data_IF_333830025450
#
_entry.id   IF_333830025450
#
_cell.length_a   1.000
_cell.length_b   1.000
_cell.length_c   1.000
_cell.angle_alpha   90.00
_cell.angle_beta   90.00
_cell.angle_gamma   90.00
#
_symmetry.space_group_name_H-M   'P 1'
#
loop_
_entity.id
_entity.type
_entity.pdbx_description
1 polymer ?
#
# COMPACT_ATOMS: atom_id res chain seq x y z
N UNK A 1 -47.83 17.48 -5.33
CA UNK A 1 -46.49 16.77 -4.41
C UNK A 1 -46.33 15.41 -4.95
N UNK A 2 -45.65 15.04 -5.99
CA UNK A 2 -45.17 14.18 -6.26
C UNK A 2 -44.61 13.12 -5.96
N UNK A 3 -44.89 12.10 -5.47
CA UNK A 3 -44.04 10.97 -4.14
C UNK A 3 -43.34 9.97 -5.49
N UNK A 4 -41.89 10.48 -5.30
CA UNK A 4 -40.83 9.65 -6.33
C UNK A 4 -40.62 8.65 -5.89
N UNK A 5 -41.74 7.60 -6.19
CA UNK A 5 -41.72 6.26 -5.86
C UNK A 5 -40.62 5.03 -6.63
N UNK A 6 -39.14 5.63 -6.27
CA UNK A 6 -38.13 4.53 -6.91
C UNK A 6 -38.60 3.10 -6.95
N UNK A 7 -38.61 2.75 -8.43
CA UNK A 7 -38.82 1.14 -8.38
C UNK A 7 -37.50 0.26 -7.28
N UNK A 8 -37.28 -0.76 -7.25
CA UNK A 8 -36.69 -2.19 -6.26
C UNK A 8 -35.55 -2.17 -7.42
N UNK A 9 -35.86 -2.11 -8.89
CA UNK A 9 -34.78 -2.53 -10.02
C UNK A 9 -34.16 -1.03 -10.35
N UNK A 10 -34.53 0.23 -10.25
CA UNK A 10 -33.73 1.14 -10.29
C UNK A 10 -32.88 1.04 -8.91
N UNK A 11 -33.05 1.07 -7.95
CA UNK A 11 -32.00 0.44 -6.53
C UNK A 11 -31.34 -0.44 -6.25
N UNK A 12 -31.40 -1.90 -7.55
CA UNK A 12 -30.72 -2.67 -7.59
C UNK A 12 -29.69 -2.24 -8.63
N UNK A 13 -30.16 -1.88 -9.59
CA UNK A 13 -29.26 -1.34 -10.87
C UNK A 13 -28.09 0.30 -10.28
N UNK A 14 -28.59 1.21 -9.37
CA UNK A 14 -27.72 2.04 -8.80
C UNK A 14 -27.01 1.09 -7.75
N UNK A 15 -27.42 0.31 -7.05
CA UNK A 15 -25.95 -0.56 -6.22
C UNK A 15 -25.42 -0.82 -6.91
N UNK A 16 -25.63 -2.13 -7.85
CA UNK A 16 -24.67 -2.41 -8.94
C UNK A 16 -23.37 -2.01 -9.72
N UNK A 17 -24.49 -0.85 -10.21
CA UNK A 17 -23.72 -0.27 -11.64
C UNK A 17 -22.88 0.68 -10.68
N UNK A 18 -23.39 1.63 -9.63
CA UNK A 18 -22.63 2.40 -8.62
C UNK A 18 -21.51 1.39 -7.98
N UNK A 19 -21.86 0.34 -7.43
CA UNK A 19 -20.93 -0.50 -6.62
C UNK A 19 -19.50 -0.88 -7.81
N UNK A 20 -19.65 -1.43 -9.18
CA UNK A 20 -19.17 -1.64 -10.22
C UNK A 20 -17.80 -0.43 -10.14
N UNK A 21 -18.76 1.21 -10.78
CA UNK A 21 -17.77 1.98 -10.67
C UNK A 21 -17.17 2.56 -9.65
N UNK A 22 -17.61 2.48 -8.52
CA UNK A 22 -16.64 2.53 -6.80
C UNK A 22 -15.74 1.59 -7.08
N UNK A 23 -16.07 0.42 -7.42
CA UNK A 23 -14.47 -0.71 -7.49
C UNK A 23 -14.04 -0.03 -8.50
N UNK A 24 -14.21 0.25 -9.89
CA UNK A 24 -13.34 0.53 -10.92
C UNK A 24 -12.35 1.87 -10.53
N UNK A 25 -13.03 2.68 -9.98
CA UNK A 25 -12.08 4.34 -8.68
C UNK A 25 -11.36 3.47 -8.48
N UNK A 26 -11.56 2.42 -7.90
CA UNK A 26 -10.29 2.49 -6.50
C UNK A 26 -9.25 1.10 -6.98
N UNK A 27 -9.67 0.51 -7.99
CA UNK A 27 -8.62 -0.98 -8.83
C UNK A 27 -7.54 0.25 -9.57
N UNK A 28 -7.37 1.48 -10.24
CA UNK A 28 -7.01 2.82 -10.37
C UNK A 28 -6.04 2.67 -9.44
N UNK A 29 -6.01 3.48 -8.06
CA UNK A 29 -4.69 3.74 -7.20
C UNK A 29 -4.00 2.45 -6.78
N UNK A 30 -4.89 1.54 -6.31
CA UNK A 30 -4.19 0.38 -6.12
C UNK A 30 -2.94 -0.16 -7.26
N UNK A 31 -3.36 -0.10 -8.22
CA UNK A 31 -2.60 -0.74 -9.53
C UNK A 31 -1.42 0.06 -9.14
N UNK A 32 -1.25 2.13 -9.49
CA UNK A 32 -0.89 2.46 -9.05
C UNK A 32 0.62 2.78 -7.83
N UNK A 33 0.09 2.32 -7.09
CA UNK A 33 0.45 2.16 -5.70
C UNK A 33 1.39 0.28 -5.80
N UNK A 34 1.06 -0.35 -5.96
CA UNK A 34 1.26 -1.79 -6.45
C UNK A 34 2.77 -1.40 -7.58
N UNK A 35 2.71 -0.96 -8.18
CA UNK A 35 3.54 -0.47 -9.50
C UNK A 35 4.50 0.47 -8.64
N UNK A 36 4.23 0.89 -8.13
CA UNK A 36 5.31 1.92 -7.43
C UNK A 36 6.51 1.41 -6.57
N UNK A 37 5.88 0.52 -5.81
CA UNK A 37 6.40 0.06 -4.47
C UNK A 37 7.25 -1.35 -5.46
N UNK A 38 6.68 -2.16 -6.86
CA UNK A 38 7.34 -2.93 -7.58
C UNK A 38 8.48 -2.32 -8.18
N UNK A 39 8.30 -1.27 -8.93
CA UNK A 39 9.45 -0.78 -9.44
C UNK A 39 10.69 -0.45 -8.64
N UNK A 40 10.16 0.07 -7.19
CA UNK A 40 11.28 0.94 -6.41
C UNK A 40 11.94 -0.34 -5.64
N UNK A 41 11.18 -1.54 -6.01
CA UNK A 41 12.27 -3.15 -5.45
C UNK A 41 12.70 -3.15 -6.72
N UNK A 42 13.14 -3.01 -7.63
CA UNK A 42 13.52 -3.44 -8.92
C UNK A 42 14.58 -2.20 -8.86
N UNK A 43 14.43 -0.84 -9.04
CA UNK A 43 15.71 -0.02 -8.77
C UNK A 43 16.78 -0.05 -7.66
N UNK A 44 15.76 -0.53 -6.54
CA UNK A 44 17.15 -0.76 -5.55
C UNK A 44 16.99 -1.82 -5.01
N UNK A 45 17.18 -3.11 -5.52
CA UNK A 45 17.64 -4.09 -5.46
C UNK A 45 18.93 -4.57 -5.27
N UNK A 46 19.06 -5.02 -3.94
CA UNK A 46 20.64 -5.65 -3.54
C UNK A 46 20.66 -7.34 -3.96
N UNK A 47 21.25 -7.91 -4.78
CA UNK A 47 21.37 -9.69 -4.60
C UNK A 47 22.09 -9.85 -3.14
N UNK A 48 23.29 -9.38 -2.41
CA UNK A 48 23.56 -9.66 -1.69
C UNK A 48 22.50 -9.77 -0.13
N UNK A 49 21.59 -9.45 -0.44
CA UNK A 49 20.51 -8.87 0.66
C UNK A 49 19.04 -10.19 0.37
N UNK A 50 19.24 -10.53 -1.27
CA UNK A 50 18.20 -11.32 -1.50
C UNK A 50 17.92 -12.34 -0.50
N UNK A 51 16.60 -13.12 -0.07
CA UNK A 51 15.73 -14.46 0.76
C UNK A 51 16.97 -15.45 -0.10
N UNK A 52 17.57 -16.36 0.69
CA UNK A 52 18.13 -17.71 0.09
C UNK A 52 17.07 -18.23 -0.75
N UNK A 53 15.67 -18.69 -0.38
CA UNK A 53 14.78 -19.54 -0.55
C UNK A 53 13.60 -19.06 -1.10
N UNK A 54 13.03 -18.14 -2.05
CA UNK A 54 12.14 -17.68 -2.28
C UNK A 54 10.80 -18.82 -2.68
N UNK A 55 9.35 -18.84 -2.38
CA UNK A 55 8.80 -19.60 -2.84
C UNK A 55 8.13 -19.76 -4.18
N UNK A 56 8.23 -18.76 -4.53
CA UNK A 56 8.02 -18.75 -5.64
C UNK A 56 9.42 -18.06 -7.02
N UNK A 57 10.51 -17.92 -6.22
CA UNK A 57 11.25 -17.00 -7.07
C UNK A 57 11.48 -15.73 -6.28
N UNK A 58 12.31 -15.01 -6.38
CA UNK A 58 12.77 -13.21 -6.23
C UNK A 58 11.66 -12.61 -6.54
N UNK A 59 11.26 -12.31 -7.50
CA UNK A 59 10.24 -11.47 -8.18
C UNK A 59 8.93 -11.88 -8.61
N UNK A 60 8.24 -12.76 -8.44
CA UNK A 60 6.70 -13.19 -8.21
C UNK A 60 6.74 -13.20 -6.99
N UNK A 61 7.38 -13.51 -5.93
CA UNK A 61 7.27 -13.40 -4.76
C UNK A 61 7.54 -11.72 -4.14
N UNK A 62 8.01 -11.03 -4.58
CA UNK A 62 8.32 -9.67 -4.81
C UNK A 62 6.54 -8.32 -4.88
N UNK A 63 6.50 -9.02 -6.55
CA UNK A 63 4.97 -8.85 -6.88
C UNK A 63 4.16 -9.24 -5.80
N UNK A 64 4.08 -10.29 -5.65
CA UNK A 64 2.56 -10.87 -4.72
C UNK A 64 3.10 -10.32 -3.05
N UNK A 65 3.86 -9.97 -2.25
CA UNK A 65 3.68 -8.87 -1.63
C UNK A 65 3.45 -7.83 -1.44
N UNK A 66 3.96 -6.99 -2.50
CA UNK A 66 3.28 -5.79 -2.51
C UNK A 66 2.09 -5.43 -3.00
N UNK A 67 1.11 -6.77 -3.60
CA UNK A 67 0.48 -6.64 -4.01
C UNK A 67 -0.81 -6.91 -2.62
N UNK A 68 -0.18 -7.45 -1.92
CA UNK A 68 -1.28 -7.43 -0.67
C UNK A 68 -0.92 -6.33 0.22
N UNK A 69 0.47 -5.58 0.09
CA UNK A 69 0.67 -4.38 0.81
C UNK A 69 0.02 -3.79 0.24
N UNK A 70 -0.37 -3.30 -0.96
CA UNK A 70 -1.12 -2.16 -1.75
C UNK A 70 -2.72 -2.41 -1.17
N UNK A 71 -3.21 -3.74 -1.29
CA UNK A 71 -4.24 -4.42 -0.63
C UNK A 71 -5.09 -3.71 0.90
N UNK A 72 -3.87 -4.26 1.79
CA UNK A 72 -3.77 -3.61 2.75
C UNK A 72 -4.11 -2.18 3.25
N UNK A 73 -3.13 -1.11 2.45
CA UNK A 73 -3.09 -0.22 2.48
C UNK A 73 -4.59 0.71 2.20
N UNK A 74 -4.94 -0.14 0.78
CA UNK A 74 -6.59 0.43 0.35
C UNK A 74 -7.60 0.12 1.83
N UNK A 75 -7.50 -1.20 2.74
CA UNK A 75 -8.39 -1.54 3.73
C UNK A 75 -7.96 -0.33 4.86
N UNK A 76 -6.65 -0.09 5.22
CA UNK A 76 -6.56 0.88 6.19
C UNK A 76 -7.14 2.54 5.98
N UNK A 77 -7.32 2.81 4.35
CA UNK A 77 -8.22 4.17 4.40
C UNK A 77 -8.99 4.22 4.19
N UNK A 78 -9.72 2.90 3.86
CA UNK A 78 -11.56 2.46 4.17
C UNK A 78 -11.90 2.36 5.78
N UNK A 79 -11.52 1.48 6.25
CA UNK A 79 -11.49 1.76 8.09
C UNK A 79 -11.27 3.23 8.64
N UNK A 80 -9.91 3.81 8.38
CA UNK A 80 -9.94 4.73 8.79
C UNK A 80 -10.12 6.12 8.70
N UNK A 81 -10.96 6.32 7.43
CA UNK A 81 -11.32 7.62 6.55
C UNK A 81 -9.83 8.58 6.77
N UNK A 82 -8.76 8.08 7.00
CA UNK A 82 -7.42 8.99 6.54
C UNK A 82 -7.52 9.67 5.26
N UNK A 83 -6.82 10.44 5.22
CA UNK A 83 -6.15 10.75 3.88
C UNK A 83 -4.35 9.85 3.58
N UNK A 84 -4.71 9.44 2.44
CA UNK A 84 -3.56 8.35 1.57
C UNK A 84 -1.95 8.26 2.14
N UNK A 85 -1.88 10.14 2.06
CA UNK A 85 -0.46 10.74 2.67
C UNK A 85 -0.31 10.04 3.91
N UNK A 86 -1.63 10.81 4.65
CA UNK A 86 -1.40 10.75 6.43
C UNK A 86 -1.43 9.35 6.90
N UNK A 87 -2.11 7.99 6.17
CA UNK A 87 -2.07 7.03 6.62
C UNK A 87 -0.61 6.27 5.81
N UNK A 88 0.12 6.68 4.86
CA UNK A 88 1.65 6.44 4.79
C UNK A 88 2.36 6.71 5.44
N UNK A 89 2.39 7.89 6.06
CA UNK A 89 3.06 8.40 7.26
C UNK A 89 3.13 7.68 8.36
N UNK A 90 1.90 7.61 8.67
CA UNK A 90 1.83 6.16 10.42
C UNK A 90 2.42 4.83 9.80
N UNK A 91 1.91 4.21 8.83
CA UNK A 91 2.23 3.24 8.65
C UNK A 91 3.67 3.05 8.31
N UNK A 92 4.62 3.82 7.98
CA UNK A 92 6.36 4.32 7.98
C UNK A 92 6.67 4.25 8.78
N UNK A 93 6.13 5.03 10.24
CA UNK A 93 6.37 5.31 11.59
C UNK A 93 6.22 4.23 12.21
N UNK A 94 5.43 3.51 11.93
CA UNK A 94 5.04 2.10 12.74
C UNK A 94 5.86 1.27 12.20
N UNK A 95 6.14 1.26 11.03
CA UNK A 95 7.42 0.09 10.86
C UNK A 95 9.30 0.73 11.01
N UNK A 96 9.72 1.72 11.28
CA UNK A 96 10.53 2.31 11.82
C UNK A 96 10.36 1.47 13.24
N UNK A 97 9.35 1.97 14.43
CA UNK A 97 8.89 1.73 15.28
C UNK A 97 9.21 -0.01 15.77
N UNK A 98 8.32 -0.38 14.83
CA UNK A 98 8.32 -2.07 15.02
C UNK A 98 9.50 -3.17 14.52
N UNK A 99 10.33 -2.40 13.75
CA UNK A 99 11.62 -3.34 12.78
C UNK A 99 12.82 -2.41 13.41
N UNK A 100 12.99 -0.48 13.44
CA UNK A 100 14.10 -0.25 13.00
C UNK A 100 14.66 0.13 14.27
N UNK A 101 13.47 0.24 15.37
CA UNK A 101 14.29 0.23 16.77
C UNK A 101 14.59 -0.66 17.46
N UNK A 102 14.08 -2.09 17.42
CA UNK A 102 14.50 -2.89 18.01
C UNK A 102 15.71 -3.81 17.39
N UNK A 103 16.08 -3.48 16.14
CA UNK A 103 17.05 -3.95 15.24
C UNK A 103 18.18 -3.07 16.24
N UNK A 104 18.21 -1.53 16.54
CA UNK A 104 19.23 -1.46 17.21
C UNK A 104 18.84 -1.81 18.35
N UNK A 105 17.93 -1.79 19.45
CA UNK A 105 17.81 -1.68 20.73
C UNK A 105 18.30 -3.36 20.86
N UNK A 106 18.01 -4.20 20.09
CA UNK A 106 17.72 -5.66 20.69
C UNK A 106 18.83 -6.67 20.11
N UNK A 107 18.86 -6.35 18.51
CA UNK A 107 19.64 -7.06 17.96
C UNK A 107 20.82 -6.32 17.51
N UNK A 108 20.98 -5.27 17.75
CA UNK A 108 22.80 -4.79 18.27
C UNK A 108 23.42 -4.39 16.95
N UNK A 109 22.32 -3.93 15.89
CA UNK A 109 22.76 -3.49 13.82
C UNK A 109 23.14 -2.49 14.38
N UNK A 110 24.13 -1.66 13.78
CA UNK A 110 24.63 -0.40 13.52
C UNK A 110 23.70 0.61 12.98
N UNK A 111 23.99 1.60 14.07
CA UNK A 111 22.66 2.67 13.79
C UNK A 111 22.99 3.48 12.61
N UNK A 112 23.77 3.49 11.83
CA UNK A 112 24.13 3.91 10.49
C UNK A 112 22.90 2.79 9.30
N UNK A 113 23.25 1.41 9.66
CA UNK A 113 22.58 0.58 8.98
C UNK A 113 20.82 0.52 9.13
N UNK A 114 20.56 0.90 10.68
CA UNK A 114 19.25 0.82 10.86
C UNK A 114 18.49 2.26 10.45
N UNK A 115 19.05 3.12 10.66
CA UNK A 115 18.80 4.72 10.28
C UNK A 115 19.09 4.36 8.24
N UNK A 116 19.71 3.98 7.25
CA UNK A 116 19.48 3.14 6.00
C UNK A 116 18.15 2.84 5.49
N UNK A 117 18.11 1.52 6.28
CA UNK A 117 16.88 0.60 6.31
C UNK A 117 15.56 1.40 6.87
N UNK A 118 15.26 2.19 7.50
CA UNK A 118 14.55 3.32 7.98
C UNK A 118 14.28 4.56 6.85
N UNK A 119 15.20 4.60 6.57
CA UNK A 119 14.82 5.75 5.39
C UNK A 119 14.73 5.03 3.97
N UNK A 120 14.76 3.76 3.58
CA UNK A 120 14.43 3.16 2.48
C UNK A 120 12.79 2.73 2.67
N UNK A 121 12.43 2.32 4.04
CA UNK A 121 11.05 2.26 4.59
C UNK A 121 10.00 3.19 4.29
N UNK A 122 10.28 4.90 4.76
CA UNK A 122 10.16 5.72 4.68
C UNK A 122 9.74 6.12 3.11
N UNK A 123 10.96 6.01 2.09
CA UNK A 123 10.63 6.01 0.97
C UNK A 123 9.58 5.50 0.12
N UNK A 124 9.37 4.52 0.54
CA UNK A 124 8.63 3.13 -0.01
C UNK A 124 7.29 3.89 0.43
N UNK A 125 7.00 3.94 1.73
CA UNK A 125 5.34 4.48 1.78
C UNK A 125 5.50 5.45 1.18
N UNK A 126 5.83 6.77 1.51
CA UNK A 126 5.88 8.11 1.08
C UNK A 126 5.90 8.15 -0.79
N UNK A 127 6.59 7.61 -1.73
CA UNK A 127 6.52 7.49 -2.94
C UNK A 127 5.28 6.57 -3.40
N UNK A 128 4.91 5.28 -2.96
CA UNK A 128 3.72 4.64 -3.16
C UNK A 128 2.36 5.56 -2.56
N UNK A 129 2.12 5.48 -1.62
CA UNK A 129 1.51 6.33 -0.74
C UNK A 129 0.85 8.11 -1.78
N UNK A 130 1.85 8.80 -2.18
CA UNK A 130 1.77 9.83 -3.15
C UNK A 130 0.66 9.60 -4.26
N UNK A 131 1.42 8.34 -5.18
CA UNK A 131 1.08 7.82 -6.50
C UNK A 131 -0.33 7.19 -6.36
N UNK A 132 -0.63 7.01 -5.04
CA UNK A 132 -1.87 6.51 -4.32
C UNK A 132 -2.60 7.38 -4.41
N UNK A 133 -2.31 9.05 -3.91
CA UNK A 133 -3.37 9.83 -4.03
C UNK A 133 -3.81 10.37 -4.65
N UNK A 134 -2.47 10.61 -6.03
CA UNK A 134 -2.58 11.37 -7.11
C UNK A 134 -4.04 10.51 -7.88
N UNK A 135 -4.17 9.47 -7.99
CA UNK A 135 -4.54 8.53 -8.48
C UNK A 135 -6.15 8.19 -8.45
N UNK A 136 -6.47 8.60 -7.12
CA UNK A 136 -7.43 8.60 -5.99
C UNK A 136 -8.06 9.99 -5.97
N UNK A 137 -7.49 10.80 -6.53
CA UNK A 137 -8.47 12.42 -7.00
C UNK A 137 -8.87 12.01 -8.56
#
# INVERSE_FOLDING_TARGET
MAQDTFEPVDCLNHFYFGGIIQMVQRIKPILGMWATLSLLSFALFDEASAPPDPMFGIWPTVLLVWLLVALFFDWVLQTTGLNAMKAALVLALTQILGSGVPDVLMRGVSLGEAVLASAFGLLFWVLSGFVYSKLSD
#
